data_IF_791305045222
#
_entry.id   IF_791305045222
#
_cell.length_a   1.000
_cell.length_b   1.000
_cell.length_c   1.000
_cell.angle_alpha   90.00
_cell.angle_beta   90.00
_cell.angle_gamma   90.00
#
_symmetry.space_group_name_H-M   'P 1'
#
loop_
_entity.id
_entity.type
_entity.pdbx_description
1 polymer ?
#
# COMPACT_ATOMS: atom_id res chain seq x y z
N UNK A 1 31.71 0.73 25.45
CA UNK A 1 31.63 0.86 26.89
C UNK A 1 30.83 2.12 27.44
N UNK A 2 29.78 2.04 27.22
CA UNK A 2 29.00 3.36 27.73
C UNK A 2 28.21 3.69 29.03
N UNK A 3 28.55 4.19 29.99
CA UNK A 3 28.11 4.41 31.53
C UNK A 3 27.39 4.93 31.69
N UNK A 4 26.03 4.37 31.37
CA UNK A 4 24.68 4.72 31.84
C UNK A 4 23.53 3.85 31.68
N UNK A 5 24.05 2.26 31.89
CA UNK A 5 23.42 1.38 31.65
C UNK A 5 22.68 0.96 33.42
N UNK A 6 22.57 1.81 34.50
CA UNK A 6 22.86 1.23 35.54
C UNK A 6 21.29 2.13 36.20
N UNK A 7 20.38 2.05 35.95
CA UNK A 7 19.14 2.15 36.80
C UNK A 7 17.61 1.30 36.26
N UNK A 8 17.77 0.20 35.70
CA UNK A 8 16.14 -0.29 35.52
C UNK A 8 17.10 -2.01 35.25
N UNK A 9 16.69 -2.13 36.40
CA UNK A 9 16.70 -4.05 36.10
C UNK A 9 15.90 -5.26 35.85
N UNK A 10 14.95 -4.74 35.42
CA UNK A 10 13.39 -5.64 34.92
C UNK A 10 12.99 -5.37 33.66
N UNK A 11 13.62 -5.19 32.66
CA UNK A 11 14.29 -4.78 31.09
C UNK A 11 14.63 -5.77 30.40
N UNK A 12 13.92 -6.82 30.48
CA UNK A 12 14.72 -8.17 29.68
C UNK A 12 15.18 -7.79 28.13
N UNK A 13 16.19 -7.79 27.69
CA UNK A 13 16.78 -7.04 26.80
C UNK A 13 16.49 -7.33 25.21
N UNK A 14 15.06 -8.00 24.99
CA UNK A 14 14.14 -8.47 23.88
C UNK A 14 13.01 -7.70 23.69
N UNK A 15 12.99 -6.31 23.61
CA UNK A 15 11.93 -5.34 22.76
C UNK A 15 12.22 -4.92 22.64
N UNK A 16 13.31 -5.05 21.40
CA UNK A 16 13.77 -3.96 20.05
C UNK A 16 12.15 -4.44 19.44
N UNK A 17 11.67 -3.64 18.58
CA UNK A 17 11.13 -3.62 17.67
C UNK A 17 9.61 -4.29 17.58
N UNK A 18 8.76 -3.77 18.81
CA UNK A 18 7.24 -3.42 18.42
C UNK A 18 6.81 -3.63 16.78
N UNK A 19 7.05 -4.92 15.76
CA UNK A 19 6.58 -5.39 14.91
C UNK A 19 5.94 -4.39 13.84
N UNK A 20 6.80 -3.66 13.40
CA UNK A 20 6.48 -2.95 11.91
C UNK A 20 7.36 -3.45 11.34
N UNK A 21 7.32 -3.94 9.98
CA UNK A 21 8.52 -4.06 9.20
C UNK A 21 9.50 -2.80 8.99
N UNK A 22 10.40 -3.05 9.80
CA UNK A 22 11.60 -1.68 9.70
C UNK A 22 12.44 -2.34 7.91
N UNK A 23 11.40 -1.93 7.07
CA UNK A 23 12.28 -1.33 5.93
C UNK A 23 12.70 -0.19 5.49
N UNK A 24 13.15 0.57 6.57
CA UNK A 24 13.68 2.12 7.13
C UNK A 24 15.03 1.45 7.64
N UNK A 25 15.92 0.76 7.39
CA UNK A 25 17.35 0.78 7.43
C UNK A 25 17.96 2.27 6.84
N UNK A 26 17.88 3.59 7.15
CA UNK A 26 18.66 4.23 6.46
C UNK A 26 20.04 3.66 6.75
N UNK A 27 20.84 3.04 5.85
CA UNK A 27 21.96 2.89 6.23
C UNK A 27 23.07 3.89 6.48
N UNK A 28 22.96 4.97 6.07
CA UNK A 28 24.25 5.99 5.43
C UNK A 28 23.95 7.36 6.20
N UNK A 29 22.69 7.31 7.14
CA UNK A 29 22.86 8.85 7.64
C UNK A 29 23.73 10.08 8.06
N UNK A 30 23.78 10.07 6.31
CA UNK A 30 24.74 11.43 5.91
C UNK A 30 24.04 12.93 4.99
N UNK A 31 24.54 13.98 5.54
CA UNK A 31 23.69 15.14 5.56
C UNK A 31 23.25 15.06 3.86
N UNK A 32 22.48 16.87 3.62
CA UNK A 32 21.50 16.37 2.59
C UNK A 32 21.71 17.10 0.92
N UNK A 33 21.46 15.67 0.39
CA UNK A 33 21.64 14.71 -1.41
C UNK A 33 20.40 15.18 -1.73
N UNK A 34 20.74 15.87 -3.10
CA UNK A 34 19.57 16.47 -3.95
C UNK A 34 18.98 15.53 -5.04
N UNK A 35 17.89 16.00 -5.20
CA UNK A 35 17.12 15.30 -6.44
C UNK A 35 17.20 16.96 -7.37
N UNK A 36 17.20 16.46 -8.43
CA UNK A 36 17.11 17.61 -9.39
C UNK A 36 16.15 17.05 -10.69
N UNK A 37 15.34 17.34 -11.35
CA UNK A 37 14.54 17.90 -12.45
C UNK A 37 14.67 18.47 -13.48
N UNK A 38 14.35 17.51 -14.99
CA UNK A 38 14.93 18.50 -16.17
C UNK A 38 13.75 19.02 -16.65
N UNK A 39 13.59 19.61 -18.10
CA UNK A 39 12.52 19.80 -18.52
C UNK A 39 11.89 19.02 -19.45
N UNK A 40 12.21 17.76 -19.46
CA UNK A 40 11.81 16.67 -20.22
C UNK A 40 10.65 15.85 -19.18
N UNK A 41 10.89 16.00 -17.87
CA UNK A 41 10.51 15.53 -16.83
C UNK A 41 11.01 14.31 -15.88
N UNK A 42 12.57 14.14 -16.51
CA UNK A 42 13.28 13.69 -15.47
C UNK A 42 13.69 13.98 -14.68
N UNK A 43 13.60 13.09 -13.27
CA UNK A 43 14.08 13.26 -11.80
C UNK A 43 15.52 12.51 -11.78
N UNK A 44 16.63 12.67 -11.16
CA UNK A 44 17.97 12.54 -10.85
C UNK A 44 18.36 13.04 -9.74
N UNK A 45 19.04 12.08 -9.74
CA UNK A 45 19.83 12.54 -8.34
C UNK A 45 21.09 12.73 -8.62
N UNK A 46 21.90 13.76 -8.29
CA UNK A 46 23.51 14.20 -8.43
C UNK A 46 23.32 14.49 -6.83
N UNK A 47 25.05 14.08 -6.76
CA UNK A 47 25.29 15.06 -5.43
C UNK A 47 26.35 16.79 -5.95
N UNK A 48 24.88 17.18 -5.86
CA UNK A 48 24.91 18.79 -5.87
C UNK A 48 24.03 19.84 -4.93
N UNK A 49 24.26 20.29 -4.46
CA UNK A 49 23.76 21.32 -3.23
C UNK A 49 23.33 22.44 -3.91
N UNK A 50 23.51 22.89 -5.21
CA UNK A 50 23.10 24.04 -6.28
C UNK A 50 21.46 23.74 -6.48
N UNK A 51 20.86 25.36 -5.94
CA UNK A 51 19.17 25.43 -7.04
C UNK A 51 18.97 25.22 -8.17
N UNK A 52 19.55 25.08 -8.88
CA UNK A 52 20.12 24.26 -10.04
C UNK A 52 21.12 24.28 -11.03
N UNK A 53 21.67 23.96 -12.10
CA UNK A 53 22.96 23.26 -12.78
C UNK A 53 22.61 23.36 -14.52
N UNK A 54 23.34 23.58 -15.43
CA UNK A 54 23.12 23.03 -16.65
C UNK A 54 24.47 21.79 -16.45
N UNK A 55 23.76 20.38 -16.84
CA UNK A 55 24.88 19.66 -16.96
C UNK A 55 26.14 19.66 -18.50
N UNK A 56 27.13 18.66 -18.42
CA UNK A 56 27.95 18.86 -19.96
C UNK A 56 26.98 18.22 -20.96
N UNK A 57 25.80 17.87 -21.44
CA UNK A 57 25.22 18.00 -22.18
C UNK A 57 24.27 19.17 -22.15
N UNK A 58 24.23 20.06 -21.70
CA UNK A 58 23.52 21.45 -22.31
C UNK A 58 22.16 21.08 -21.37
N UNK A 59 22.25 20.03 -20.43
CA UNK A 59 20.36 19.96 -19.98
C UNK A 59 20.97 21.01 -18.62
N UNK A 60 19.43 21.14 -18.40
CA UNK A 60 19.16 22.01 -17.23
C UNK A 60 18.08 21.52 -16.09
N UNK A 61 19.10 21.63 -14.79
CA UNK A 61 18.13 20.63 -13.67
C UNK A 61 17.99 21.78 -12.89
N UNK A 62 17.09 21.50 -12.46
CA UNK A 62 16.57 22.30 -11.41
C UNK A 62 16.19 21.54 -9.89
N UNK A 63 16.84 21.65 -8.67
CA UNK A 63 16.45 20.88 -7.30
C UNK A 63 14.98 20.82 -7.19
N UNK A 64 14.48 19.66 -6.88
CA UNK A 64 13.29 19.30 -6.22
C UNK A 64 13.33 18.38 -5.01
N UNK A 65 14.77 19.02 -3.60
CA UNK A 65 14.43 18.21 -2.52
C UNK A 65 16.10 18.07 -1.83
N UNK A 66 15.92 17.27 -0.95
CA UNK A 66 17.51 17.31 -0.11
C UNK A 66 16.74 16.15 0.79
N UNK A 67 15.50 15.78 0.35
CA UNK A 67 14.98 14.49 1.51
C UNK A 67 13.72 13.72 0.52
N UNK A 68 13.37 12.26 1.34
CA UNK A 68 12.74 11.68 0.70
C UNK A 68 11.61 12.70 0.36
N UNK A 69 10.96 13.01 2.07
CA UNK A 69 10.03 13.65 2.03
C UNK A 69 9.80 15.21 1.29
N UNK A 70 10.59 15.70 1.27
CA UNK A 70 10.71 16.95 0.41
C UNK A 70 10.33 16.79 -1.03
N UNK A 71 11.30 15.54 -1.71
CA UNK A 71 10.61 15.40 -3.01
C UNK A 71 9.84 14.93 -3.28
N UNK A 72 8.81 13.54 -2.25
CA UNK A 72 7.41 13.50 -2.35
C UNK A 72 6.55 14.16 -2.50
N UNK A 73 6.71 15.69 -1.32
CA UNK A 73 5.97 16.73 -1.58
C UNK A 73 6.06 17.35 -2.56
N UNK A 74 7.11 17.70 -3.26
CA UNK A 74 7.35 18.20 -4.40
C UNK A 74 6.99 17.83 -5.42
N UNK A 75 6.69 16.54 -5.46
CA UNK A 75 6.29 15.83 -6.82
C UNK A 75 4.42 15.22 -6.64
N UNK A 76 3.87 15.91 -5.31
CA UNK A 76 2.73 16.03 -4.93
C UNK A 76 2.44 13.89 -5.06
N UNK A 77 3.35 13.12 -4.18
CA UNK A 77 3.21 12.05 -4.14
C UNK A 77 2.38 11.96 -2.63
N UNK A 78 0.90 11.50 -2.55
CA UNK A 78 0.52 11.25 -1.23
C UNK A 78 1.58 10.67 0.40
N UNK A 79 1.31 11.02 0.83
CA UNK A 79 1.48 10.19 2.27
C UNK A 79 0.63 8.98 2.35
N UNK A 80 0.92 8.27 3.46
CA UNK A 80 0.81 6.70 3.79
C UNK A 80 -0.82 6.71 4.33
N UNK A 81 -1.86 6.02 3.87
CA UNK A 81 -3.32 6.62 3.91
C UNK A 81 -3.86 5.03 4.61
N UNK A 82 -4.64 4.56 6.05
CA UNK A 82 -5.33 3.71 6.38
C UNK A 82 -6.65 4.29 6.27
N UNK A 83 -7.67 3.38 5.13
CA UNK A 83 -8.83 3.60 4.76
C UNK A 83 -9.41 2.16 5.54
N UNK A 84 -10.69 2.58 6.43
CA UNK A 84 -11.74 1.48 7.03
C UNK A 84 -12.81 1.73 6.48
N UNK A 85 -13.65 0.49 6.31
CA UNK A 85 -15.07 0.72 5.87
C UNK A 85 -15.37 -1.06 5.86
N UNK A 86 -16.90 -0.84 5.75
CA UNK A 86 -17.66 -1.89 6.30
C UNK A 86 -18.73 -2.66 4.64
N UNK A 87 -18.25 -3.51 4.68
CA UNK A 87 -19.34 -3.91 3.56
C UNK A 87 -20.33 -5.37 4.44
N UNK A 88 -21.69 -4.95 3.55
CA UNK A 88 -22.66 -5.65 3.92
C UNK A 88 -23.47 -7.13 2.76
N UNK A 89 -23.30 -8.28 3.31
CA UNK A 89 -23.45 -9.41 2.43
C UNK A 89 -24.42 -10.27 2.67
N UNK A 90 -25.34 -10.14 1.82
CA UNK A 90 -26.43 -11.09 2.03
C UNK A 90 -26.27 -12.73 1.42
N UNK A 91 -26.72 -13.86 2.03
CA UNK A 91 -26.64 -15.19 1.32
C UNK A 91 -27.50 -16.22 2.09
N UNK A 92 -28.03 -17.20 0.99
CA UNK A 92 -29.04 -18.23 1.31
C UNK A 92 -28.33 -18.60 1.99
N UNK A 93 -29.04 -19.45 2.86
CA UNK A 93 -28.45 -21.02 3.33
C UNK A 93 -30.50 -21.80 3.62
N UNK A 94 -29.80 -23.24 3.21
CA UNK A 94 -30.89 -24.13 2.80
C UNK A 94 -30.46 -24.68 4.45
N UNK A 95 -31.65 -25.26 4.91
CA UNK A 95 -32.02 -25.77 6.39
C UNK A 95 -32.76 -26.76 6.70
N UNK A 96 -33.06 -27.62 7.62
CA UNK A 96 -34.37 -28.19 8.14
C UNK A 96 -34.56 -27.53 9.45
N UNK A 97 -35.91 -27.18 9.60
CA UNK A 97 -36.44 -27.32 11.14
C UNK A 97 -35.78 -28.83 11.85
N UNK A 98 -36.02 -28.44 12.98
CA UNK A 98 -36.09 -29.59 13.94
C UNK A 98 -36.97 -30.63 13.65
N UNK A 99 -38.02 -30.74 13.02
CA UNK A 99 -39.04 -31.76 12.37
C UNK A 99 -38.51 -31.99 11.07
N UNK A 100 -37.38 -31.54 10.20
CA UNK A 100 -36.90 -31.77 8.96
C UNK A 100 -37.80 -31.49 8.10
N UNK A 101 -38.62 -30.32 7.99
CA UNK A 101 -39.07 -29.28 7.01
C UNK A 101 -37.98 -28.41 6.75
N UNK A 102 -37.55 -28.48 5.03
CA UNK A 102 -36.54 -27.73 4.31
C UNK A 102 -37.21 -26.19 4.47
N UNK A 103 -36.24 -25.42 4.60
CA UNK A 103 -36.56 -23.86 4.90
C UNK A 103 -35.45 -23.23 4.26
N UNK A 104 -35.78 -21.91 3.43
CA UNK A 104 -34.69 -21.06 2.94
C UNK A 104 -34.51 -19.89 4.10
N UNK A 105 -33.79 -19.77 4.42
CA UNK A 105 -32.81 -18.83 5.59
C UNK A 105 -32.20 -17.58 4.93
N UNK A 106 -32.15 -16.44 4.90
CA UNK A 106 -31.14 -15.37 4.37
C UNK A 106 -30.56 -15.02 5.57
N UNK A 107 -28.87 -15.48 5.09
CA UNK A 107 -28.16 -14.85 6.44
C UNK A 107 -27.44 -13.53 5.73
N UNK A 108 -26.68 -12.58 6.42
CA UNK A 108 -26.21 -11.57 6.40
C UNK A 108 -24.81 -11.35 7.14
N UNK A 109 -23.51 -10.77 6.58
CA UNK A 109 -22.22 -11.44 7.14
C UNK A 109 -21.86 -9.20 6.99
N UNK A 110 -21.42 -9.12 8.33
CA UNK A 110 -20.68 -7.96 8.56
C UNK A 110 -19.26 -7.83 7.98
N UNK A 111 -18.81 -7.59 7.01
CA UNK A 111 -16.82 -7.63 7.15
C UNK A 111 -16.30 -6.03 7.45
N UNK A 112 -15.68 -6.24 8.14
CA UNK A 112 -14.69 -5.11 8.46
C UNK A 112 -13.24 -4.76 7.87
N UNK A 113 -13.30 -3.87 6.86
CA UNK A 113 -12.34 -3.87 5.93
C UNK A 113 -11.04 -3.11 6.14
N UNK A 114 -10.38 -3.08 6.53
CA UNK A 114 -9.06 -1.94 6.40
C UNK A 114 -8.14 -1.98 5.11
N UNK A 115 -7.92 -1.04 4.61
CA UNK A 115 -6.53 -0.84 3.70
C UNK A 115 -6.01 0.06 3.79
N UNK A 116 -4.62 -0.36 4.43
CA UNK A 116 -3.22 0.56 4.07
C UNK A 116 -2.59 0.55 3.13
N UNK A 117 -2.35 1.63 2.87
CA UNK A 117 -1.21 2.04 1.34
C UNK A 117 -0.35 3.16 1.52
N UNK A 118 0.44 2.66 0.74
CA UNK A 118 2.06 2.88 1.08
C UNK A 118 2.33 3.79 -0.29
N UNK A 119 2.90 4.71 -0.24
CA UNK A 119 3.41 5.43 -1.40
C UNK A 119 5.06 5.64 -1.62
N UNK A 120 5.56 5.25 -2.41
CA UNK A 120 7.30 5.45 -2.13
C UNK A 120 7.43 5.30 -3.98
N UNK A 121 8.84 6.09 -3.95
CA UNK A 121 9.39 6.63 -5.13
C UNK A 121 10.39 5.01 -5.37
N UNK A 122 9.97 4.77 -7.03
CA UNK A 122 10.52 3.89 -7.08
C UNK A 122 11.95 4.67 -8.18
N UNK A 123 13.27 4.06 -7.58
CA UNK A 123 14.87 4.51 -7.68
C UNK A 123 15.24 3.54 -8.97
N UNK A 124 15.53 3.44 -9.61
CA UNK A 124 16.37 2.64 -10.86
C UNK A 124 18.17 3.44 -11.15
N UNK A 125 18.90 2.58 -11.72
CA UNK A 125 20.20 2.91 -11.76
C UNK A 125 20.76 3.27 -10.09
N UNK A 126 21.09 2.61 -9.52
CA UNK A 126 21.51 2.62 -8.28
C UNK A 126 22.54 1.49 -8.39
N UNK A 127 23.86 1.95 -6.84
CA UNK A 127 24.91 0.62 -7.00
C UNK A 127 24.59 -0.02 -6.12
N UNK A 128 25.33 -0.96 -5.68
CA UNK A 128 25.11 -1.91 -4.67
C UNK A 128 24.26 -1.68 -3.48
N UNK A 129 23.41 -2.58 -3.09
CA UNK A 129 22.50 -2.06 -1.53
C UNK A 129 21.88 -0.83 -1.91
N UNK A 130 21.49 -0.07 -3.11
CA UNK A 130 20.44 0.71 -2.95
C UNK A 130 21.21 2.12 -3.16
N UNK A 131 22.53 2.35 -3.39
CA UNK A 131 23.68 3.47 -2.99
C UNK A 131 23.46 4.61 -4.02
N UNK A 132 22.94 5.75 -3.90
CA UNK A 132 22.46 6.36 -5.33
C UNK A 132 24.12 6.87 -6.04
N UNK A 133 23.76 6.84 -7.30
CA UNK A 133 25.13 7.42 -8.01
C UNK A 133 24.61 8.79 -8.80
N UNK A 134 25.49 9.63 -8.90
CA UNK A 134 25.62 10.95 -9.02
C UNK A 134 25.29 10.90 -10.55
N UNK A 135 24.47 11.75 -11.30
CA UNK A 135 23.79 11.85 -12.14
C UNK A 135 23.29 10.28 -13.47
N UNK A 136 23.30 9.41 -12.33
CA UNK A 136 22.63 7.97 -12.61
C UNK A 136 21.33 7.78 -11.82
N UNK A 137 21.36 7.58 -10.59
CA UNK A 137 20.01 6.88 -10.12
C UNK A 137 18.99 7.94 -10.24
N UNK A 138 17.71 7.37 -10.57
CA UNK A 138 16.90 8.25 -11.34
C UNK A 138 15.38 7.76 -10.53
N UNK A 139 14.78 8.35 -10.48
CA UNK A 139 13.34 8.14 -10.03
C UNK A 139 12.40 7.67 -11.43
N UNK A 140 11.93 6.92 -11.60
CA UNK A 140 11.26 6.19 -12.64
C UNK A 140 9.89 5.94 -12.32
N UNK A 141 8.89 6.16 -11.37
CA UNK A 141 8.10 6.03 -11.17
C UNK A 141 7.07 6.10 -9.34
N UNK A 142 6.33 5.66 -9.34
CA UNK A 142 5.65 5.62 -8.17
C UNK A 142 5.46 4.31 -7.60
N UNK A 143 5.89 3.42 -6.74
CA UNK A 143 5.32 2.43 -6.06
C UNK A 143 4.20 2.67 -5.15
N UNK A 144 3.09 1.82 -5.07
CA UNK A 144 2.41 2.18 -4.45
C UNK A 144 1.93 0.51 -3.49
N UNK A 145 2.18 0.44 -2.64
CA UNK A 145 2.05 -1.08 -2.11
C UNK A 145 0.97 -0.96 -0.93
N UNK A 146 -0.11 -1.91 -1.22
CA UNK A 146 -1.48 -2.32 -0.25
C UNK A 146 -1.50 -3.31 0.62
N UNK A 147 -1.90 -2.76 1.63
CA UNK A 147 -2.33 -4.40 3.02
C UNK A 147 -3.80 -3.98 2.72
N UNK A 148 -4.18 -5.07 2.77
CA UNK A 148 -5.54 -5.20 2.60
C UNK A 148 -6.39 -6.35 3.61
N UNK A 149 -7.10 -6.11 4.35
CA UNK A 149 -7.60 -7.12 5.68
C UNK A 149 -8.98 -7.17 5.68
N UNK A 150 -9.50 -7.81 5.95
CA UNK A 150 -11.16 -8.32 6.35
C UNK A 150 -11.21 -8.97 7.76
N UNK A 151 -12.17 -8.60 8.57
CA UNK A 151 -12.69 -9.33 9.69
C UNK A 151 -14.17 -9.54 9.77
N UNK A 152 -14.65 -10.71 10.51
CA UNK A 152 -15.97 -10.77 10.65
C UNK A 152 -16.13 -10.94 11.94
N UNK A 153 -17.35 -10.45 12.63
CA UNK A 153 -17.83 -11.60 14.05
C UNK A 153 -19.28 -12.00 13.30
N UNK A 154 -19.20 -13.18 12.45
CA UNK A 154 -20.40 -13.42 11.94
C UNK A 154 -20.59 -14.99 12.54
N UNK A 155 -21.55 -15.26 13.43
CA UNK A 155 -21.32 -16.84 13.74
C UNK A 155 -20.79 -17.74 12.80
N UNK A 156 -20.10 -18.53 12.90
CA UNK A 156 -19.91 -19.62 11.77
C UNK A 156 -19.08 -19.53 10.48
N UNK A 157 -18.67 -18.11 10.41
CA UNK A 157 -18.00 -17.79 9.15
C UNK A 157 -16.30 -17.44 9.32
N UNK A 158 -15.69 -18.58 8.95
CA UNK A 158 -14.35 -18.27 8.96
C UNK A 158 -13.69 -17.54 7.72
N UNK A 159 -12.73 -16.80 7.90
CA UNK A 159 -11.99 -15.99 7.01
C UNK A 159 -10.61 -16.69 6.34
N UNK A 160 -10.80 -17.61 5.27
CA UNK A 160 -9.32 -18.14 5.11
C UNK A 160 -8.12 -17.29 4.03
N UNK A 161 -8.63 -16.33 3.40
CA UNK A 161 -8.10 -15.51 2.54
C UNK A 161 -8.67 -14.33 2.19
N UNK A 162 -7.74 -13.60 1.93
CA UNK A 162 -8.64 -12.03 1.33
C UNK A 162 -7.77 -12.63 -0.39
N UNK A 163 -8.69 -12.15 -1.01
CA UNK A 163 -7.95 -12.20 -2.90
C UNK A 163 -8.66 -11.07 -3.71
N UNK A 164 -8.28 -10.57 -4.69
CA UNK A 164 -8.47 -9.72 -5.67
C UNK A 164 -7.35 -8.68 -6.01
N UNK A 165 -7.17 -7.66 -5.87
CA UNK A 165 -6.07 -6.73 -6.49
C UNK A 165 -6.44 -4.97 -6.21
N UNK A 166 -5.80 -4.07 -7.06
CA UNK A 166 -6.28 -2.48 -6.67
C UNK A 166 -5.53 -2.10 -7.58
N UNK A 167 -6.10 -0.87 -7.95
CA UNK A 167 -5.30 -0.36 -9.12
C UNK A 167 -5.79 1.23 -9.29
N UNK A 168 -5.41 1.69 -10.54
CA UNK A 168 -5.46 3.31 -10.91
C UNK A 168 -6.99 3.73 -11.61
N UNK A 169 -8.14 3.60 -11.09
CA UNK A 169 -9.24 3.97 -11.58
C UNK A 169 -9.25 4.39 -13.30
N UNK A 170 -9.43 4.51 -14.40
CA UNK A 170 -10.00 4.92 -15.85
C UNK A 170 -11.27 5.79 -15.66
N UNK A 171 -11.96 7.10 -16.03
CA UNK A 171 -13.15 7.82 -16.19
C UNK A 171 -13.22 6.52 -17.16
N UNK A 172 -14.91 5.74 -17.31
CA UNK A 172 -15.34 5.38 -18.49
C UNK A 172 -16.82 5.35 -17.67
N UNK A 173 -17.83 5.60 -18.89
CA UNK A 173 -19.28 5.46 -18.42
C UNK A 173 -19.76 3.94 -17.98
N UNK A 174 -18.99 3.10 -17.84
CA UNK A 174 -19.15 1.77 -17.44
C UNK A 174 -18.35 1.26 -16.31
N UNK A 175 -17.39 2.75 -15.69
CA UNK A 175 -16.79 2.96 -14.45
C UNK A 175 -16.17 1.88 -14.20
N UNK A 176 -15.40 0.06 -14.52
CA UNK A 176 -15.15 -0.31 -14.17
C UNK A 176 -13.21 -0.99 -14.57
N UNK A 177 -13.09 0.38 -15.56
CA UNK A 177 -11.74 -0.27 -16.20
C UNK A 177 -10.50 0.63 -15.38
N UNK A 178 -9.67 -0.36 -15.24
CA UNK A 178 -8.23 0.84 -14.80
C UNK A 178 -7.08 0.86 -15.57
N UNK A 179 -6.58 1.85 -15.35
CA UNK A 179 -5.40 2.33 -16.05
C UNK A 179 -4.13 1.19 -15.80
N UNK A 180 -3.75 1.17 -14.36
CA UNK A 180 -2.73 0.22 -13.94
C UNK A 180 -3.24 -0.62 -12.89
N UNK A 181 -3.51 -1.89 -12.95
CA UNK A 181 -3.94 -2.83 -11.98
C UNK A 181 -2.46 -3.64 -11.17
N UNK A 182 -2.70 -3.89 -9.57
CA UNK A 182 -1.99 -4.25 -8.51
C UNK A 182 -1.45 -5.44 -9.33
N UNK A 183 -0.36 -6.17 -8.69
CA UNK A 183 -0.07 -7.83 -8.53
C UNK A 183 -1.69 -8.11 -7.75
N UNK A 184 -2.20 -9.53 -8.22
CA UNK A 184 -3.09 -9.96 -6.87
C UNK A 184 -2.71 -9.90 -5.46
N UNK A 185 -3.57 -9.81 -5.09
CA UNK A 185 -3.29 -9.89 -3.55
C UNK A 185 -2.48 -11.14 -2.98
N UNK A 186 -1.71 -11.67 -2.14
CA UNK A 186 -0.99 -12.27 -1.63
C UNK A 186 -1.02 -12.51 -0.43
N UNK A 187 -1.61 -13.51 0.34
CA UNK A 187 -1.24 -14.29 1.81
C UNK A 187 -0.11 -13.57 1.94
N UNK A 188 -0.05 -12.74 3.53
CA UNK A 188 1.17 -12.71 4.34
C UNK A 188 1.35 -13.84 5.53
N UNK A 189 2.48 -13.74 5.74
CA UNK A 189 2.91 -14.48 6.73
C UNK A 189 2.59 -13.10 7.82
N UNK A 190 2.35 -13.24 9.62
CA UNK A 190 2.46 -12.32 10.42
C UNK A 190 3.45 -11.17 10.23
N UNK A 191 3.29 -10.21 10.55
CA UNK A 191 1.92 -9.65 11.00
C UNK A 191 0.57 -9.55 10.37
N UNK A 192 -0.53 -9.74 10.91
CA UNK A 192 -1.69 -9.53 10.44
C UNK A 192 -2.52 -8.29 10.64
N UNK A 193 -2.90 -7.08 10.14
CA UNK A 193 -3.36 -5.88 10.53
C UNK A 193 -4.68 -5.68 11.31
N UNK A 194 -5.27 -7.28 11.54
CA UNK A 194 -6.41 -7.61 12.50
C UNK A 194 -5.77 -8.60 13.44
N UNK A 195 -6.71 -8.24 14.65
CA UNK A 195 -6.58 -9.27 15.73
C UNK A 195 -8.30 -10.15 15.84
N UNK A 196 -8.61 -9.70 15.29
CA UNK A 196 -9.83 -10.44 15.10
C UNK A 196 -10.15 -11.92 15.05
N UNK A 197 -11.12 -12.73 15.58
CA UNK A 197 -10.77 -14.11 15.53
C UNK A 197 -11.03 -14.55 14.63
N UNK A 198 -11.59 -14.01 13.65
CA UNK A 198 -11.24 -14.76 11.88
C UNK A 198 -11.01 -13.62 11.39
N UNK A 199 -10.18 -13.33 10.58
CA UNK A 199 -9.30 -12.42 9.86
C UNK A 199 -8.37 -13.31 8.95
N UNK A 200 -8.02 -12.26 7.55
CA UNK A 200 -7.40 -12.53 7.01
C UNK A 200 -6.72 -11.13 6.33
N UNK A 201 -5.24 -11.01 6.30
CA UNK A 201 -4.57 -9.91 5.80
C UNK A 201 -3.71 -10.45 4.67
N UNK A 202 -3.93 -9.62 3.56
CA UNK A 202 -2.72 -10.09 2.00
C UNK A 202 -2.18 -8.57 1.40
N UNK A 203 -1.15 -8.30 1.11
CA UNK A 203 -0.23 -7.79 0.17
C UNK A 203 -0.81 -7.62 -1.32
N UNK A 204 -0.30 -6.33 -1.61
CA UNK A 204 -0.34 -6.16 -2.96
C UNK A 204 0.55 -5.50 -3.69
N UNK A 205 1.14 -4.85 -4.69
CA UNK A 205 2.46 -4.05 -5.26
C UNK A 205 1.88 -3.64 -6.85
N UNK A 206 1.68 -2.38 -6.96
CA UNK A 206 1.56 -1.51 -8.07
C UNK A 206 2.41 -1.22 -8.52
N UNK A 207 3.14 -0.98 -9.60
CA UNK A 207 4.20 0.67 -10.29
C UNK A 207 3.39 1.33 -11.06
N UNK A 208 3.38 2.62 -10.72
CA UNK A 208 3.36 3.56 -12.02
C UNK A 208 4.37 4.54 -12.49
N UNK A 209 4.62 4.00 -13.62
CA UNK A 209 5.81 5.06 -14.85
C UNK A 209 5.60 6.81 -14.15
N UNK A 210 6.29 7.07 -14.12
CA UNK A 210 6.85 8.58 -14.05
C UNK A 210 5.76 9.71 -14.41
N UNK A 211 5.61 8.98 -15.71
CA UNK A 211 4.69 10.35 -16.93
C UNK A 211 3.79 10.10 -16.71
N UNK A 212 3.16 8.53 -16.17
CA UNK A 212 1.63 8.34 -16.29
C UNK A 212 1.27 8.67 -14.96
N UNK A 213 2.16 8.67 -13.51
CA UNK A 213 1.93 9.31 -12.29
C UNK A 213 1.42 10.75 -12.21
N UNK A 214 2.23 11.63 -13.31
CA UNK A 214 2.28 13.08 -13.17
C UNK A 214 1.03 13.61 -13.76
N UNK A 215 0.76 12.43 -15.12
CA UNK A 215 -0.84 12.65 -15.88
C UNK A 215 -1.87 12.90 -14.99
N UNK A 216 -1.84 11.96 -14.21
CA UNK A 216 -2.52 11.63 -13.48
C UNK A 216 -2.72 12.21 -11.95
N UNK A 217 -2.31 12.96 -11.76
CA UNK A 217 -1.81 13.52 -10.81
C UNK A 217 -1.52 15.36 -10.65
N UNK A 218 -1.46 15.70 -11.69
CA UNK A 218 -1.62 16.94 -12.24
C UNK A 218 -3.20 17.48 -12.68
N UNK A 219 -3.80 17.44 -11.99
CA UNK A 219 -5.05 18.23 -12.26
C UNK A 219 -5.38 19.82 -11.81
N UNK A 220 -5.37 20.46 -12.78
CA UNK A 220 -5.66 21.65 -12.36
C UNK A 220 -6.71 22.23 -11.53
N UNK A 221 -7.30 21.29 -10.93
CA UNK A 221 -8.93 21.79 -10.57
C UNK A 221 -8.65 21.66 -9.17
N UNK A 222 -7.67 21.32 -8.05
CA UNK A 222 -7.06 21.83 -6.72
C UNK A 222 -8.21 20.36 -6.01
N UNK A 223 -8.60 18.99 -6.84
CA UNK A 223 -8.71 17.78 -5.78
C UNK A 223 -8.00 16.87 -6.13
N UNK A 224 -7.76 16.73 -4.55
CA UNK A 224 -6.58 15.64 -4.41
C UNK A 224 -5.24 15.23 -4.81
N UNK A 225 -4.63 15.66 -4.36
CA UNK A 225 -3.29 15.20 -5.14
C UNK A 225 -2.63 13.65 -4.96
N UNK A 226 -3.54 12.39 -5.29
CA UNK A 226 -3.18 11.12 -5.56
C UNK A 226 -3.81 10.93 -6.81
N UNK A 227 -3.43 9.22 -6.60
CA UNK A 227 -3.93 8.36 -7.45
C UNK A 227 -5.21 7.61 -7.04
N UNK A 228 -6.25 7.82 -7.99
CA UNK A 228 -7.57 8.01 -7.71
C UNK A 228 -7.69 5.83 -7.57
N UNK A 229 -7.33 5.54 -6.23
CA UNK A 229 -7.72 4.23 -6.25
C UNK A 229 -8.65 3.42 -6.35
N UNK A 230 -8.91 2.18 -6.27
CA UNK A 230 -10.25 1.39 -6.02
C UNK A 230 -9.53 -0.04 -5.76
N UNK A 231 -10.41 -0.84 -4.84
CA UNK A 231 -10.14 -1.95 -4.58
C UNK A 231 -11.18 -3.13 -5.10
N UNK A 232 -10.54 -3.73 -5.75
CA UNK A 232 -11.93 -4.79 -6.27
C UNK A 232 -10.80 -6.16 -5.08
N UNK A 233 -11.78 -6.62 -4.35
CA UNK A 233 -11.43 -7.81 -3.12
C UNK A 233 -12.58 -8.49 -2.86
N UNK A 234 -12.10 -9.80 -2.52
CA UNK A 234 -13.16 -10.88 -1.70
C UNK A 234 -13.01 -11.35 -0.61
N UNK A 235 -13.09 -11.89 0.29
CA UNK A 235 -13.33 -12.55 1.13
C UNK A 235 -12.96 -13.79 0.91
N UNK A 236 -12.76 -14.59 1.17
CA UNK A 236 -12.91 -16.28 0.89
C UNK A 236 -12.78 -16.67 2.08
N UNK A 237 -14.46 -17.17 2.36
CA UNK A 237 -14.57 -17.64 3.67
C UNK A 237 -15.35 -19.48 3.90
N UNK A 238 -14.85 -20.07 4.70
CA UNK A 238 -15.87 -21.54 4.90
C UNK A 238 -16.94 -21.47 6.01
N UNK A 239 -17.87 -21.81 6.03
CA UNK A 239 -18.97 -21.97 6.88
C UNK A 239 -18.26 -22.75 7.92
N UNK A 240 -17.93 -23.22 9.16
CA UNK A 240 -17.51 -23.55 10.14
C UNK A 240 -18.66 -25.07 10.24
N UNK A 241 -20.01 -24.65 9.75
CA UNK A 241 -21.15 -25.89 10.10
C UNK A 241 -21.59 -27.09 9.25
N UNK A 242 -21.67 -26.28 7.69
CA UNK A 242 -21.35 -27.01 6.19
C UNK A 242 -20.25 -27.42 5.68
N UNK A 243 -19.29 -26.62 5.98
CA UNK A 243 -17.97 -26.79 5.28
C UNK A 243 -17.77 -26.18 4.07
N UNK A 244 -18.96 -25.38 3.32
CA UNK A 244 -19.39 -24.62 2.35
C UNK A 244 -18.34 -23.77 2.26
N UNK A 245 -17.41 -23.56 0.81
CA UNK A 245 -16.70 -21.95 0.60
C UNK A 245 -17.92 -21.15 0.05
N UNK A 246 -17.58 -19.87 0.33
CA UNK A 246 -18.45 -18.52 0.13
C UNK A 246 -17.63 -17.84 -0.39
N UNK A 247 -17.71 -17.02 -1.08
CA UNK A 247 -16.84 -15.65 -1.39
C UNK A 247 -17.81 -14.81 -1.28
N UNK A 248 -17.20 -13.73 -0.37
CA UNK A 248 -18.32 -12.64 -0.26
C UNK A 248 -17.17 -11.30 -0.77
N UNK A 249 -18.08 -10.24 -1.59
CA UNK A 249 -17.17 -9.08 -2.40
C UNK A 249 -17.19 -8.38 -1.09
N UNK A 250 -15.81 -7.49 -1.09
CA UNK A 250 -15.79 -6.81 -0.03
C UNK A 250 -14.69 -5.03 -0.73
N UNK A 251 -15.08 -5.28 -1.79
CA UNK A 251 -14.39 -4.07 -2.63
C UNK A 251 -14.71 -2.21 -1.99
N UNK A 252 -14.76 -1.69 -2.38
CA UNK A 252 -14.53 -0.20 -2.05
C UNK A 252 -14.42 0.94 -3.32
#
# INVERSE_FOLDING_TARGET
MDPLAEEFPDQSPYNFVFNNPMRYVDPDGRAPVDWFKNSAGRVVWFDNKSKGFTDTNGEKWTNVGATTAQVQKNMNIPKSEVIKYTTLEAFGSDGTDGNGKSGAAANVVVFNNTAQVDYSMNVENTGTKGQLISGKSEITGVKVDARFSSETYAPGIQIDGVAGFFGVKSWTPTGKNFIFESTPFKDIGMPMLSNAPYHATSEASLFVPLNSYRRLTNSSSGVSSGLNLRFETTAQTTNRASQDQIQFNTSN
#
